data_IF_123104265172
#
_entry.id   IF_123104265172
#
_cell.length_a   1.000
_cell.length_b   1.000
_cell.length_c   1.000
_cell.angle_alpha   90.00
_cell.angle_beta   90.00
_cell.angle_gamma   90.00
#
_symmetry.space_group_name_H-M   'P 1'
#
loop_
_entity.id
_entity.type
_entity.pdbx_description
1 polymer ?
#
# COMPACT_ATOMS: atom_id res chain seq x y z
N UNK A 1 7.52 -17.36 -1.49
CA UNK A 1 7.28 -15.97 -2.92
C UNK A 1 8.37 -16.11 -3.72
N UNK A 2 9.54 -15.39 -2.95
CA UNK A 2 10.58 -16.14 -4.04
C UNK A 2 10.95 -16.84 -5.32
N UNK A 3 10.84 -18.38 -4.78
CA UNK A 3 10.94 -19.59 -5.39
C UNK A 3 9.95 -19.55 -6.54
N UNK A 4 8.41 -19.48 -6.14
CA UNK A 4 7.13 -18.98 -6.63
C UNK A 4 7.38 -18.48 -7.95
N UNK A 5 8.04 -17.24 -7.61
CA UNK A 5 8.18 -15.86 -8.58
C UNK A 5 9.70 -16.02 -9.33
N UNK A 6 10.12 -17.37 -8.84
CA UNK A 6 11.78 -17.63 -9.80
C UNK A 6 12.83 -16.38 -9.69
N UNK A 7 12.60 -15.48 -8.73
CA UNK A 7 13.53 -14.92 -8.58
C UNK A 7 15.17 -15.32 -8.33
N UNK A 8 15.66 -15.28 -9.55
CA UNK A 8 17.55 -15.76 -9.33
C UNK A 8 17.92 -15.44 -8.09
N UNK A 9 18.57 -16.75 -7.34
CA UNK A 9 19.25 -16.79 -5.89
C UNK A 9 20.02 -15.47 -5.70
N UNK A 10 20.70 -15.01 -6.65
CA UNK A 10 21.73 -13.89 -6.24
C UNK A 10 21.32 -12.72 -5.84
N UNK A 11 19.79 -12.43 -6.38
CA UNK A 11 19.06 -11.66 -6.29
C UNK A 11 18.54 -10.84 -5.14
N UNK A 12 18.06 -12.23 -4.30
CA UNK A 12 17.73 -12.03 -3.31
C UNK A 12 17.87 -11.70 -2.13
N UNK A 13 19.00 -12.67 -1.57
CA UNK A 13 19.24 -12.06 -0.28
C UNK A 13 19.94 -10.04 -0.63
N UNK A 14 20.25 -9.41 -1.67
CA UNK A 14 20.23 -8.28 -1.84
C UNK A 14 19.05 -7.60 -1.27
N UNK A 15 18.23 -8.23 -2.10
CA UNK A 15 16.66 -7.20 -2.31
C UNK A 15 15.96 -7.56 -0.72
N UNK A 16 15.99 -8.42 -0.22
CA UNK A 16 15.71 -8.76 1.36
C UNK A 16 16.20 -8.19 2.31
N UNK A 17 17.61 -7.93 2.18
CA UNK A 17 18.40 -6.95 2.83
C UNK A 17 18.05 -5.64 2.66
N UNK A 18 17.76 -5.29 1.48
CA UNK A 18 17.11 -3.69 1.07
C UNK A 18 16.11 -3.28 2.01
N UNK A 19 14.97 -4.34 1.79
CA UNK A 19 13.36 -3.77 2.37
C UNK A 19 13.39 -4.00 4.13
N UNK A 20 14.18 -5.04 4.28
CA UNK A 20 14.09 -5.37 5.66
C UNK A 20 14.88 -4.37 6.78
N UNK A 21 15.82 -3.94 5.76
CA UNK A 21 16.60 -2.54 6.51
C UNK A 21 15.62 -1.57 6.73
N UNK A 22 15.27 -1.12 5.27
CA UNK A 22 14.03 0.39 5.39
C UNK A 22 12.81 0.02 5.95
N UNK A 23 12.56 -1.73 6.41
CA UNK A 23 11.06 -1.78 7.30
C UNK A 23 11.50 -2.00 8.26
N UNK A 24 12.77 -1.96 9.03
CA UNK A 24 13.32 -2.48 10.44
C UNK A 24 13.02 -3.75 10.85
N UNK A 25 12.87 -4.72 9.63
CA UNK A 25 12.90 -5.97 10.23
C UNK A 25 14.03 -6.98 10.07
N UNK A 26 15.13 -6.48 9.71
CA UNK A 26 16.27 -7.06 10.26
C UNK A 26 16.85 -7.99 11.05
N UNK A 27 16.58 -7.32 12.40
CA UNK A 27 16.71 -8.37 13.21
C UNK A 27 15.79 -9.85 14.03
N UNK A 28 15.08 -9.65 13.28
CA UNK A 28 13.43 -10.45 13.04
C UNK A 28 13.27 -11.38 12.09
N UNK A 29 14.04 -11.42 10.82
CA UNK A 29 14.15 -12.20 9.92
C UNK A 29 14.15 -13.45 10.50
N UNK A 30 15.24 -13.60 11.76
CA UNK A 30 15.29 -15.02 11.85
C UNK A 30 14.59 -15.54 13.26
N UNK A 31 13.31 -15.10 13.07
CA UNK A 31 12.36 -15.57 13.99
C UNK A 31 11.12 -16.16 13.35
N UNK A 32 10.29 -16.54 14.15
CA UNK A 32 9.03 -17.11 13.56
C UNK A 32 7.91 -16.27 13.41
N UNK A 33 7.07 -16.30 12.27
CA UNK A 33 6.17 -15.34 11.43
C UNK A 33 4.92 -15.36 12.28
N UNK A 34 4.89 -16.36 13.55
CA UNK A 34 3.65 -16.65 14.05
C UNK A 34 4.17 -15.57 15.53
N UNK A 35 5.30 -15.21 16.05
CA UNK A 35 5.60 -14.63 17.31
C UNK A 35 5.49 -12.89 16.84
N UNK A 36 5.57 -12.69 15.24
CA UNK A 36 5.31 -11.54 14.31
C UNK A 36 3.87 -10.55 15.34
N UNK A 37 4.05 -9.28 15.75
CA UNK A 37 3.55 -8.22 16.20
C UNK A 37 2.34 -8.35 14.61
N UNK A 38 0.95 -7.86 14.94
CA UNK A 38 0.49 -7.70 13.33
C UNK A 38 0.85 -6.46 12.33
N UNK A 39 1.89 -5.36 12.87
CA UNK A 39 2.57 -5.02 12.03
C UNK A 39 3.58 -4.91 11.31
N UNK A 40 4.59 -6.48 12.17
CA UNK A 40 5.28 -7.12 11.49
C UNK A 40 5.02 -8.31 10.48
N UNK A 41 3.56 -8.10 10.84
CA UNK A 41 3.25 -9.51 9.25
C UNK A 41 2.55 -8.19 8.18
N UNK A 42 2.29 -7.35 8.32
CA UNK A 42 2.05 -6.41 7.58
C UNK A 42 3.49 -5.57 7.26
N UNK A 43 4.69 -5.56 7.14
CA UNK A 43 5.67 -4.90 7.09
C UNK A 43 6.44 -6.38 6.14
N UNK A 44 5.85 -7.54 6.68
CA UNK A 44 6.83 -8.94 5.96
C UNK A 44 5.80 -9.03 4.69
N UNK A 45 4.30 -8.94 4.31
CA UNK A 45 3.99 -9.07 3.50
C UNK A 45 4.14 -8.06 2.73
N UNK A 46 3.97 -6.67 2.83
CA UNK A 46 4.91 -6.11 1.73
C UNK A 46 6.14 -6.05 1.21
N UNK A 47 7.45 -6.48 2.05
CA UNK A 47 8.42 -6.95 1.96
C UNK A 47 8.23 -8.00 0.73
N UNK A 48 7.43 -8.95 1.04
CA UNK A 48 7.26 -10.29 -0.17
C UNK A 48 6.46 -9.99 -1.44
N UNK A 49 5.95 -9.19 -1.47
CA UNK A 49 5.24 -8.15 -2.86
C UNK A 49 6.40 -7.54 -3.33
N UNK A 50 7.33 -6.66 -2.95
CA UNK A 50 8.10 -6.41 -3.36
C UNK A 50 9.67 -6.74 -3.72
N UNK A 51 10.09 -8.40 -3.32
CA UNK A 51 10.93 -9.07 -3.90
C UNK A 51 11.11 -9.14 -5.21
N UNK A 52 9.92 -9.96 -5.65
CA UNK A 52 9.41 -9.99 -7.48
C UNK A 52 9.81 -9.21 -8.14
N UNK A 53 10.17 -7.72 -7.90
CA UNK A 53 9.86 -6.52 -8.74
C UNK A 53 8.21 -6.64 -9.12
N UNK A 54 7.43 -6.57 -8.95
CA UNK A 54 5.94 -6.43 -9.38
C UNK A 54 5.99 -5.38 -10.30
N UNK A 55 5.12 -5.38 -10.94
CA UNK A 55 4.55 -4.62 -12.46
C UNK A 55 3.30 -3.69 -11.55
N UNK A 56 2.34 -4.84 -11.46
CA UNK A 56 1.52 -4.31 -10.45
C UNK A 56 1.18 -4.61 -8.95
N UNK A 57 0.96 -4.02 -8.01
CA UNK A 57 0.54 -5.10 -6.28
C UNK A 57 -0.64 -4.67 -6.56
N UNK A 58 -1.15 -5.13 -5.66
CA UNK A 58 -2.96 -5.38 -5.20
C UNK A 58 -2.44 -5.30 -3.89
N UNK A 59 -3.44 -4.26 -3.02
CA UNK A 59 -2.99 -4.32 -1.36
C UNK A 59 -4.27 -4.28 -1.08
N UNK A 60 -4.68 -4.76 0.30
CA UNK A 60 -5.75 -4.20 1.06
C UNK A 60 -5.27 -3.89 2.11
N UNK A 61 -5.87 -2.62 2.65
CA UNK A 61 -5.57 -1.91 3.84
C UNK A 61 -4.20 -1.71 4.14
N UNK A 62 -3.15 -1.04 3.01
CA UNK A 62 -1.43 -1.97 3.55
C UNK A 62 -1.00 -0.75 4.75
N UNK A 63 -1.48 -0.08 5.22
CA UNK A 63 -1.24 1.03 6.50
C UNK A 63 -1.49 0.47 7.61
N UNK A 64 -2.57 -0.24 7.65
CA UNK A 64 -2.87 -0.63 8.80
C UNK A 64 -2.26 -1.54 9.90
N UNK A 65 -2.07 -1.23 11.24
CA UNK A 65 -0.97 -1.44 11.86
C UNK A 65 0.38 -1.08 12.02
N UNK A 66 0.79 -0.12 10.85
CA UNK A 66 2.15 0.54 10.87
C UNK A 66 2.18 1.52 11.85
N UNK A 67 3.55 1.50 12.33
CA UNK A 67 3.82 2.87 12.85
C UNK A 67 4.03 3.84 12.10
N UNK A 68 4.15 5.29 12.14
CA UNK A 68 4.45 6.51 11.53
C UNK A 68 5.60 6.53 10.45
N UNK A 69 6.37 6.07 10.92
CA UNK A 69 7.79 5.86 10.33
C UNK A 69 8.28 5.10 9.30
N UNK A 70 7.31 3.70 9.62
CA UNK A 70 6.87 2.22 8.52
C UNK A 70 6.11 2.92 7.27
N UNK A 71 4.69 3.26 7.69
CA UNK A 71 3.68 4.09 7.35
C UNK A 71 4.79 4.87 5.90
N UNK A 72 5.21 6.10 6.56
CA UNK A 72 5.92 6.88 5.21
C UNK A 72 7.28 5.47 4.72
N UNK A 73 7.73 4.70 4.88
CA UNK A 73 8.72 3.96 4.51
C UNK A 73 8.12 3.30 3.25
N UNK A 74 7.11 2.14 3.90
CA UNK A 74 5.78 2.12 2.63
C UNK A 74 5.28 3.20 1.29
N UNK A 75 4.63 3.92 1.96
CA UNK A 75 4.13 5.26 0.98
C UNK A 75 5.51 5.94 0.03
N UNK A 76 6.81 5.51 0.23
CA UNK A 76 7.90 5.92 -0.34
C UNK A 76 8.40 5.09 -1.30
N UNK A 77 7.95 3.56 -1.08
CA UNK A 77 8.42 2.42 -1.98
C UNK A 77 7.32 1.94 -2.67
N UNK A 78 5.90 2.40 -2.33
CA UNK A 78 5.09 2.44 -3.35
C UNK A 78 4.89 3.85 -4.17
N UNK A 79 5.84 4.96 -3.72
CA UNK A 79 5.88 5.78 -5.23
C UNK A 79 6.90 5.18 -6.22
N UNK A 80 8.16 4.82 -5.35
CA UNK A 80 9.53 4.38 -6.14
C UNK A 80 8.97 3.51 -7.15
N UNK A 81 8.14 2.67 -6.67
CA UNK A 81 7.22 1.37 -7.44
C UNK A 81 6.46 2.01 -9.05
N UNK A 82 5.92 3.19 -8.51
CA UNK A 82 4.99 3.97 -10.18
C UNK A 82 5.91 4.40 -10.80
N UNK A 83 6.98 5.31 -9.95
CA UNK A 83 7.67 6.41 -10.90
C UNK A 83 8.69 5.14 -11.82
N UNK A 84 8.46 3.84 -11.46
CA UNK A 84 9.77 3.04 -12.37
C UNK A 84 8.78 2.19 -13.13
N UNK A 85 7.54 2.76 -13.08
CA UNK A 85 6.22 2.29 -14.56
C UNK A 85 5.82 0.93 -14.07
N UNK A 86 5.91 0.86 -12.51
CA UNK A 86 4.82 0.17 -11.78
C UNK A 86 3.27 0.76 -11.99
N UNK A 87 2.41 -0.05 -11.49
CA UNK A 87 1.03 0.42 -11.02
C UNK A 87 0.90 -0.25 -9.37
N UNK A 88 0.02 0.41 -8.45
CA UNK A 88 -0.53 0.01 -7.28
C UNK A 88 -1.87 0.34 -7.15
N UNK A 89 -2.94 -0.47 -6.60
CA UNK A 89 -3.94 -0.64 -6.61
C UNK A 89 -3.97 -0.61 -4.95
N UNK A 90 -4.67 -0.23 -4.17
CA UNK A 90 -4.91 -0.19 -3.06
C UNK A 90 -6.17 0.08 -2.17
N UNK A 91 -6.96 -0.42 -1.11
CA UNK A 91 -7.79 0.10 -0.39
C UNK A 91 -7.98 0.55 0.06
N UNK A 92 -8.43 1.91 0.54
CA UNK A 92 -7.89 2.11 2.38
C UNK A 92 -9.26 3.26 2.61
N UNK A 93 -9.76 3.20 4.13
CA UNK A 93 -10.94 4.50 4.26
C UNK A 93 -9.91 5.16 5.31
N UNK A 94 -9.12 5.28 5.25
CA UNK A 94 -8.18 6.53 5.14
C UNK A 94 -8.36 7.74 4.20
N UNK A 95 -9.02 8.69 3.83
CA UNK A 95 -9.58 9.29 2.81
C UNK A 95 -8.31 10.63 2.62
N UNK A 96 -7.43 10.42 3.92
CA UNK A 96 -6.46 11.77 3.78
C UNK A 96 -5.19 11.05 2.69
N UNK A 97 -4.70 9.81 2.77
CA UNK A 97 -4.42 8.90 2.55
C UNK A 97 -4.14 8.85 1.03
N UNK A 98 -5.50 8.76 0.51
CA UNK A 98 -6.10 8.33 -0.89
C UNK A 98 -5.60 9.81 -1.04
N UNK A 99 -6.31 10.42 -0.44
CA UNK A 99 -5.94 11.85 -1.38
C UNK A 99 -4.65 12.39 -1.41
N UNK A 100 -3.62 12.11 -0.47
CA UNK A 100 -2.19 12.54 -1.05
C UNK A 100 -1.17 11.43 -1.83
N UNK A 101 -1.74 10.27 -1.57
CA UNK A 101 -0.90 9.37 -2.26
C UNK A 101 -1.49 8.82 -3.72
N UNK A 102 -2.97 8.70 -3.68
CA UNK A 102 -3.49 8.13 -5.47
C UNK A 102 -3.52 9.30 -6.38
N UNK A 103 -3.24 9.43 -7.42
CA UNK A 103 -3.42 9.61 -8.82
C UNK A 103 -4.72 9.44 -9.32
N UNK A 104 -5.17 8.11 -9.18
CA UNK A 104 -7.00 7.95 -9.23
C UNK A 104 -7.37 7.18 -8.69
N UNK A 105 -8.38 7.64 -8.48
CA UNK A 105 -9.64 7.34 -6.66
C UNK A 105 -10.74 6.71 -7.68
N UNK A 106 -11.06 5.77 -6.60
CA UNK A 106 -12.70 5.09 -6.85
C UNK A 106 -13.04 4.60 -5.71
N UNK A 107 -14.32 5.86 -5.06
CA UNK A 107 -15.16 5.22 -4.33
C UNK A 107 -16.11 4.25 -4.26
N UNK A 108 -16.35 3.13 -3.45
CA UNK A 108 -17.02 2.18 -3.59
C UNK A 108 -17.89 2.45 -2.05
N UNK A 109 -19.71 1.64 -2.49
CA UNK A 109 -20.76 1.85 -0.92
C UNK A 109 -21.62 1.04 -1.76
N UNK A 110 -21.59 0.06 -0.75
CA UNK A 110 -22.34 -1.18 -0.71
C UNK A 110 -22.23 -1.74 -2.13
N UNK A 111 -21.28 -1.99 -2.19
CA UNK A 111 -20.81 -3.06 -3.70
C UNK A 111 -21.20 -2.54 -5.04
N UNK A 112 -21.64 -1.15 -4.98
CA UNK A 112 -21.62 -0.18 -5.88
C UNK A 112 -20.30 0.76 -6.18
N UNK A 113 -19.67 1.01 -7.20
CA UNK A 113 -18.65 1.86 -7.83
C UNK A 113 -19.54 3.66 -7.99
N UNK A 114 -19.25 4.18 -7.21
CA UNK A 114 -20.13 5.62 -7.04
C UNK A 114 -19.30 6.79 -7.88
N UNK A 115 -18.45 6.67 -7.85
CA UNK A 115 -17.54 7.96 -8.22
C UNK A 115 -15.80 7.36 -8.76
N UNK A 116 -15.53 7.83 -9.79
CA UNK A 116 -14.07 7.30 -10.12
C UNK A 116 -13.04 8.22 -11.25
N UNK A 117 -11.74 8.38 -10.90
CA UNK A 117 -11.29 9.17 -11.63
C UNK A 117 -9.47 9.85 -11.25
N UNK A 118 -9.14 10.61 -11.54
CA UNK A 118 -7.97 11.86 -11.47
C UNK A 118 -8.25 12.19 -9.98
N UNK A 119 -7.81 12.08 -9.00
CA UNK A 119 -7.98 12.56 -7.65
C UNK A 119 -8.25 14.12 -7.69
N UNK A 120 -7.21 15.10 -8.44
CA UNK A 120 -7.71 16.34 -8.34
C UNK A 120 -9.66 16.70 -8.96
N UNK A 121 -9.43 15.98 -9.75
CA UNK A 121 -11.04 15.98 -10.32
C UNK A 121 -12.33 15.19 -9.33
N UNK A 122 -12.25 14.32 -8.69
CA UNK A 122 -13.00 13.77 -8.18
C UNK A 122 -13.46 14.73 -6.28
N UNK A 123 -12.18 14.94 -6.15
CA UNK A 123 -12.07 16.06 -4.92
C UNK A 123 -12.57 17.56 -5.44
N UNK A 124 -12.33 17.78 -6.50
CA UNK A 124 -12.74 19.42 -6.99
C UNK A 124 -12.38 20.15 -6.13
N UNK A 125 -12.73 21.25 -5.45
CA UNK A 125 -12.10 22.41 -4.68
C UNK A 125 -11.94 21.92 -3.43
N UNK A 126 -12.66 21.25 -3.35
CA UNK A 126 -12.89 20.53 -1.17
C UNK A 126 -11.83 19.68 -1.40
N UNK A 127 -11.90 18.87 -0.22
CA UNK A 127 -11.38 17.59 0.27
C UNK A 127 -11.82 16.08 -0.13
N UNK A 128 -11.84 14.71 -0.24
CA UNK A 128 -12.24 13.63 -0.60
C UNK A 128 -13.13 13.30 1.01
N UNK A 129 -12.88 13.77 2.09
CA UNK A 129 -13.55 13.81 3.25
C UNK A 129 -15.08 14.54 3.23
N UNK A 130 -15.01 15.78 2.21
CA UNK A 130 -16.51 16.70 1.75
C UNK A 130 -17.28 15.68 1.00
N UNK A 131 -16.55 15.75 -0.12
CA UNK A 131 -17.04 14.47 -0.92
C UNK A 131 -17.54 13.68 -0.58
N UNK A 132 -16.95 12.71 0.43
CA UNK A 132 -17.67 11.87 1.01
C UNK A 132 -18.99 12.13 1.57
N UNK A 133 -18.92 13.10 2.79
CA UNK A 133 -20.12 13.07 3.00
C UNK A 133 -21.27 13.59 2.48
N UNK A 134 -21.12 14.59 1.56
CA UNK A 134 -21.84 14.65 0.35
C UNK A 134 -22.77 13.68 0.17
N UNK A 135 -21.54 12.43 -0.35
CA UNK A 135 -22.38 11.25 -0.85
C UNK A 135 -23.29 10.46 0.11
N UNK A 136 -22.80 10.58 1.43
CA UNK A 136 -23.29 10.38 2.74
C UNK A 136 -25.19 10.63 2.78
N UNK A 137 -25.25 11.99 2.53
CA UNK A 137 -26.25 12.95 2.85
C UNK A 137 -27.35 12.93 1.46
N UNK A 138 -27.04 12.74 0.44
CA UNK A 138 -27.39 12.01 -0.68
C UNK A 138 -28.29 11.26 -0.70
N UNK A 139 -28.90 10.25 0.53
CA UNK A 139 -29.13 8.87 0.09
C UNK A 139 -29.64 8.61 1.60
N UNK A 140 -30.26 9.66 2.45
CA UNK A 140 -31.23 9.48 3.28
C UNK A 140 -32.28 9.87 3.20
#
# INVERSE_FOLDING_TARGET
VADAFKVPKKKRNPLIEKYAGMLALTKDLGQLVSSYSHGMKQKLAILSALIHEPKLMILDEPFVGLDPVAAHTVKGLMRELCDNGGAIFFSTHVLEVAEKLCDQIAIIRQGKLIVSGPTEEVRGNGSLEDVFLELEEDHE
#
